data_IF_992542680546
#
_entry.id   IF_992542680546
#
_cell.length_a   1.000
_cell.length_b   1.000
_cell.length_c   1.000
_cell.angle_alpha   90.00
_cell.angle_beta   90.00
_cell.angle_gamma   90.00
#
_symmetry.space_group_name_H-M   'P 1'
#
loop_
_entity.id
_entity.type
_entity.pdbx_description
1 polymer ?
#
# COMPACT_ATOMS: atom_id res chain seq x y z
N UNK A 1 104.94 -1.23 2.23
CA UNK A 1 104.36 0.32 3.09
C UNK A 1 102.88 0.92 3.02
N UNK A 2 102.08 0.62 3.56
CA UNK A 2 101.96 1.13 5.18
C UNK A 2 100.26 1.99 4.98
N UNK A 3 98.90 1.78 4.88
CA UNK A 3 97.69 2.06 4.94
C UNK A 3 97.47 3.86 4.74
N UNK A 4 96.10 3.90 4.44
CA UNK A 4 94.90 4.98 5.43
C UNK A 4 93.69 5.22 4.64
N UNK A 5 92.97 4.16 5.28
CA UNK A 5 91.80 4.58 5.73
C UNK A 5 90.46 5.88 5.26
N UNK A 6 89.48 5.80 4.93
CA UNK A 6 87.88 6.63 4.99
C UNK A 6 87.55 7.76 4.27
N UNK A 7 86.44 7.40 3.93
CA UNK A 7 84.88 7.81 4.27
C UNK A 7 84.07 7.30 3.13
N UNK A 8 82.85 6.86 4.46
CA UNK A 8 82.12 6.84 3.68
C UNK A 8 80.76 8.33 3.88
N UNK A 9 80.04 8.38 3.01
CA UNK A 9 78.84 9.16 2.86
C UNK A 9 77.79 8.49 2.00
N UNK A 10 76.79 8.14 2.48
CA UNK A 10 75.10 7.92 1.78
C UNK A 10 74.97 8.59 0.37
N UNK A 11 74.15 8.45 -0.77
CA UNK A 11 73.31 9.05 -1.10
C UNK A 11 72.46 8.36 -1.63
N UNK A 12 71.31 9.20 -1.63
CA UNK A 12 70.00 8.00 -1.52
C UNK A 12 69.27 7.96 -2.82
N UNK A 13 68.36 7.08 -2.89
CA UNK A 13 67.20 7.08 -3.67
C UNK A 13 66.96 7.28 -5.57
N UNK A 14 67.01 6.28 -5.83
CA UNK A 14 65.70 6.32 -7.08
C UNK A 14 65.43 4.92 -7.41
N UNK A 15 64.86 3.97 -6.28
CA UNK A 15 63.78 2.90 -6.53
C UNK A 15 62.97 3.47 -7.94
N UNK A 16 62.98 2.90 -9.17
CA UNK A 16 61.74 2.78 -10.37
C UNK A 16 60.95 2.00 -9.64
N UNK A 17 59.63 2.88 -8.95
CA UNK A 17 58.62 2.62 -8.57
C UNK A 17 58.23 2.53 -9.97
N UNK A 18 58.06 1.29 -10.80
CA UNK A 18 57.01 0.77 -12.16
C UNK A 18 55.75 1.34 -11.91
N UNK A 19 55.43 2.62 -12.30
CA UNK A 19 54.38 2.76 -12.41
C UNK A 19 53.52 1.46 -13.17
N UNK A 20 52.51 1.06 -12.50
CA UNK A 20 51.06 0.26 -13.30
C UNK A 20 50.20 1.42 -14.03
N UNK A 21 50.46 1.40 -15.26
CA UNK A 21 49.36 2.47 -15.99
C UNK A 21 48.63 1.38 -15.53
N UNK A 22 47.11 2.04 -15.25
CA UNK A 22 46.02 1.09 -15.63
C UNK A 22 45.70 0.40 -17.18
N UNK A 23 45.68 -1.12 -16.84
CA UNK A 23 45.67 -1.55 -17.94
C UNK A 23 44.14 -1.36 -18.88
N UNK A 24 44.22 -0.66 -19.84
CA UNK A 24 43.21 -0.21 -20.34
C UNK A 24 42.20 -1.49 -20.59
N UNK A 25 40.71 -1.16 -20.66
CA UNK A 25 39.66 -1.93 -20.78
C UNK A 25 40.09 -3.15 -21.58
N UNK A 26 40.61 -2.65 -23.02
CA UNK A 26 40.62 -3.48 -24.35
C UNK A 26 41.63 -4.67 -23.64
N UNK A 27 42.78 -3.93 -23.37
CA UNK A 27 44.17 -5.07 -22.55
C UNK A 27 43.65 -6.15 -21.75
N UNK A 28 42.61 -5.75 -21.11
CA UNK A 28 42.04 -6.71 -20.16
C UNK A 28 41.33 -7.35 -20.83
N UNK A 29 40.45 -7.52 -21.19
CA UNK A 29 39.99 -8.39 -22.94
C UNK A 29 40.83 -9.24 -23.53
N UNK A 30 41.62 -9.05 -24.12
CA UNK A 30 42.91 -9.32 -24.83
C UNK A 30 43.78 -10.30 -24.21
N UNK A 31 44.32 -10.17 -22.44
CA UNK A 31 44.69 -10.74 -21.98
C UNK A 31 44.09 -12.09 -21.27
N UNK A 32 42.61 -12.15 -21.06
CA UNK A 32 41.69 -12.67 -20.80
C UNK A 32 41.88 -13.45 -22.14
N UNK A 33 41.55 -13.02 -23.40
CA UNK A 33 41.81 -13.91 -24.79
C UNK A 33 42.79 -15.30 -24.79
N UNK A 34 43.79 -14.24 -24.53
CA UNK A 34 45.39 -15.21 -24.36
C UNK A 34 45.52 -16.63 -23.60
N UNK A 35 44.74 -15.81 -22.49
CA UNK A 35 45.18 -17.05 -21.24
C UNK A 35 44.01 -18.33 -21.85
N UNK A 36 42.72 -17.60 -22.66
CA UNK A 36 41.86 -18.77 -22.76
C UNK A 36 42.58 -19.43 -23.69
N UNK A 37 43.30 -18.92 -24.84
CA UNK A 37 44.13 -20.01 -26.14
C UNK A 37 45.45 -20.67 -25.58
N UNK A 38 46.25 -20.19 -24.51
CA UNK A 38 47.23 -21.06 -23.37
C UNK A 38 46.62 -22.03 -22.79
N UNK A 39 45.76 -22.11 -22.14
CA UNK A 39 44.60 -23.21 -21.94
C UNK A 39 44.31 -24.31 -22.49
N UNK A 40 44.53 -24.34 -24.15
CA UNK A 40 44.10 -25.11 -24.93
C UNK A 40 42.62 -24.64 -26.12
N UNK A 41 42.21 -23.55 -25.73
CA UNK A 41 40.56 -22.70 -25.83
C UNK A 41 41.43 -22.62 -27.34
N UNK A 42 40.09 -22.89 -28.48
CA UNK A 42 39.93 -22.65 -29.84
C UNK A 42 39.79 -21.54 -30.39
N UNK A 43 40.33 -20.29 -31.43
CA UNK A 43 40.25 -19.15 -31.44
C UNK A 43 39.26 -18.69 -32.02
N UNK A 44 38.05 -18.99 -31.40
CA UNK A 44 36.50 -19.11 -31.81
C UNK A 44 35.50 -18.28 -31.33
N UNK A 45 35.21 -16.89 -31.74
CA UNK A 45 34.50 -15.91 -30.99
C UNK A 45 32.99 -16.91 -29.94
N UNK A 46 32.89 -17.83 -30.54
CA UNK A 46 31.51 -18.64 -29.51
C UNK A 46 32.20 -19.35 -28.46
N UNK A 47 33.39 -20.14 -28.31
CA UNK A 47 33.86 -20.22 -27.48
C UNK A 47 34.67 -19.16 -26.36
N UNK A 48 34.93 -18.18 -27.18
CA UNK A 48 35.44 -17.45 -26.10
C UNK A 48 34.22 -16.99 -25.56
N UNK A 49 33.12 -16.98 -25.52
CA UNK A 49 32.27 -16.34 -25.46
C UNK A 49 31.48 -16.95 -23.96
N UNK A 50 31.48 -18.29 -24.55
CA UNK A 50 31.05 -19.35 -23.37
C UNK A 50 32.49 -19.59 -22.46
N UNK A 51 33.54 -18.93 -22.38
CA UNK A 51 34.23 -19.16 -21.31
C UNK A 51 33.99 -17.76 -20.69
N UNK A 52 34.15 -16.82 -20.96
CA UNK A 52 33.92 -15.12 -20.45
C UNK A 52 32.89 -15.80 -20.21
N UNK A 53 31.40 -16.21 -20.28
CA UNK A 53 30.16 -16.47 -19.25
C UNK A 53 30.22 -17.43 -18.03
N UNK A 54 31.25 -18.02 -18.34
CA UNK A 54 31.72 -18.80 -17.20
C UNK A 54 32.14 -18.10 -16.08
N UNK A 55 33.44 -17.12 -16.39
CA UNK A 55 33.58 -16.73 -15.49
C UNK A 55 32.79 -15.39 -15.09
N UNK A 56 31.99 -14.68 -15.67
CA UNK A 56 31.12 -14.20 -15.46
C UNK A 56 30.05 -14.72 -14.21
N UNK A 57 29.73 -15.93 -14.47
CA UNK A 57 29.06 -16.69 -14.03
C UNK A 57 29.26 -16.93 -12.19
N UNK A 58 30.65 -17.62 -12.98
CA UNK A 58 31.56 -18.04 -11.59
C UNK A 58 31.99 -17.14 -10.56
N UNK A 59 32.55 -16.04 -10.93
CA UNK A 59 33.45 -15.07 -10.67
C UNK A 59 32.90 -13.71 -9.80
N UNK A 60 32.12 -12.92 -11.42
CA UNK A 60 31.35 -11.48 -11.36
C UNK A 60 30.18 -11.86 -10.35
N UNK A 61 29.41 -12.96 -10.82
CA UNK A 61 28.09 -13.05 -10.72
C UNK A 61 27.60 -13.17 -8.61
N UNK A 62 28.23 -13.41 -8.21
CA UNK A 62 28.50 -14.04 -6.34
C UNK A 62 28.45 -12.03 -6.20
N UNK A 63 29.35 -11.62 -7.00
CA UNK A 63 30.30 -10.15 -6.62
C UNK A 63 28.93 -8.92 -6.76
N UNK A 64 28.58 -9.35 -7.87
CA UNK A 64 27.29 -8.48 -8.64
C UNK A 64 26.06 -9.07 -8.13
N UNK A 65 25.78 -10.43 -7.37
CA UNK A 65 24.85 -10.67 -6.76
C UNK A 65 24.49 -9.72 -5.92
N UNK A 66 23.66 -8.42 -6.29
CA UNK A 66 22.97 -7.83 -5.56
C UNK A 66 22.24 -9.00 -4.20
N UNK A 67 22.00 -8.59 -3.25
CA UNK A 67 21.07 -8.85 -1.88
C UNK A 67 19.41 -8.85 -2.10
N UNK A 68 19.45 -10.49 -2.91
CA UNK A 68 18.17 -10.22 -4.02
C UNK A 68 17.81 -11.75 -3.66
N UNK A 69 16.94 -11.79 -3.73
CA UNK A 69 16.47 -13.33 -3.73
C UNK A 69 17.50 -14.76 -3.08
N UNK A 70 17.88 -14.64 -2.18
CA UNK A 70 17.87 -16.33 -1.49
C UNK A 70 16.39 -17.02 -1.70
N UNK A 71 16.09 -17.94 -2.73
CA UNK A 71 14.84 -18.47 -2.68
C UNK A 71 15.21 -19.81 -1.62
N UNK A 72 15.52 -19.55 -0.56
CA UNK A 72 15.37 -20.68 0.42
C UNK A 72 14.89 -19.75 1.78
N UNK A 73 13.52 -20.57 2.15
CA UNK A 73 13.35 -20.15 3.50
C UNK A 73 12.63 -19.13 4.48
N UNK A 74 11.44 -19.14 4.87
CA UNK A 74 11.45 -18.11 6.03
C UNK A 74 11.44 -16.15 6.10
N UNK A 75 11.95 -16.21 5.17
CA UNK A 75 12.14 -14.58 5.10
C UNK A 75 10.57 -13.85 5.46
N UNK A 76 10.97 -12.90 5.85
CA UNK A 76 9.62 -11.46 6.19
C UNK A 76 8.88 -11.79 5.47
N UNK A 77 9.10 -11.10 4.00
CA UNK A 77 8.11 -11.26 2.91
C UNK A 77 6.83 -12.36 2.56
N UNK A 78 7.76 -13.78 2.89
CA UNK A 78 6.65 -15.02 2.96
C UNK A 78 6.06 -15.23 4.32
N UNK A 79 6.61 -14.73 5.80
CA UNK A 79 5.83 -14.77 6.70
C UNK A 79 4.29 -13.98 6.56
N UNK A 80 4.88 -12.79 6.19
CA UNK A 80 3.57 -11.77 5.71
C UNK A 80 2.64 -11.89 5.17
N UNK A 81 3.25 -12.72 3.78
CA UNK A 81 2.10 -13.08 2.81
C UNK A 81 1.46 -14.50 3.02
N UNK A 82 2.02 -14.87 3.88
CA UNK A 82 1.81 -16.52 4.48
C UNK A 82 0.05 -15.95 5.46
N UNK A 83 0.50 -14.71 6.11
CA UNK A 83 -0.49 -14.10 7.64
C UNK A 83 -1.65 -13.90 6.49
N UNK A 84 -1.76 -12.98 5.32
CA UNK A 84 -2.59 -12.60 4.28
C UNK A 84 -3.17 -13.66 3.35
N UNK A 85 -2.93 -14.94 3.65
CA UNK A 85 -3.08 -15.88 2.45
C UNK A 85 -4.32 -16.50 2.56
N UNK A 86 -5.05 -16.44 1.24
CA UNK A 86 -6.67 -16.65 0.90
C UNK A 86 -7.58 -15.11 0.63
N UNK A 87 -8.34 -15.69 0.10
CA UNK A 87 -9.32 -14.77 -0.47
C UNK A 87 -10.21 -13.72 0.40
N UNK A 88 -10.65 -14.31 2.16
CA UNK A 88 -11.33 -13.63 3.40
C UNK A 88 -9.62 -12.74 3.77
N UNK A 89 -8.93 -13.38 4.25
CA UNK A 89 -7.94 -12.94 4.71
C UNK A 89 -7.13 -11.90 4.73
N UNK A 90 -7.28 -11.35 3.25
CA UNK A 90 -6.72 -10.16 2.69
C UNK A 90 -7.40 -9.40 3.06
N UNK A 91 -8.58 -9.37 3.71
CA UNK A 91 -9.33 -8.10 4.39
C UNK A 91 -9.17 -8.42 5.77
N UNK A 92 -8.82 -6.68 6.40
CA UNK A 92 -8.25 -6.51 7.40
C UNK A 92 -9.19 -5.77 8.23
N UNK A 93 -9.61 -5.40 9.42
CA UNK A 93 -10.45 -4.27 10.22
C UNK A 93 -9.22 -3.75 11.04
N UNK A 94 -9.24 -2.06 10.83
CA UNK A 94 -8.19 -1.58 11.54
C UNK A 94 -9.13 0.13 12.36
N UNK A 95 -8.70 0.32 13.20
CA UNK A 95 -9.32 1.98 13.35
C UNK A 95 -9.85 2.59 12.19
N UNK A 96 -10.33 3.60 12.24
CA UNK A 96 -10.97 4.74 11.41
C UNK A 96 -9.70 5.93 12.16
N UNK A 97 -8.90 5.52 12.55
CA UNK A 97 -7.99 6.61 13.10
C UNK A 97 -6.96 6.66 12.16
N UNK A 98 -6.36 5.33 12.26
CA UNK A 98 -5.11 4.67 11.10
C UNK A 98 -5.23 5.02 9.91
N UNK A 99 -5.92 4.79 9.09
CA UNK A 99 -6.34 5.38 8.08
C UNK A 99 -6.73 6.80 7.21
N UNK A 100 -6.96 7.51 8.81
CA UNK A 100 -7.20 8.93 8.63
C UNK A 100 -6.42 9.77 7.43
N UNK A 101 -5.08 9.50 7.72
CA UNK A 101 -4.18 10.43 7.09
C UNK A 101 -4.24 9.85 6.11
N UNK A 102 -4.20 8.72 5.52
CA UNK A 102 -4.25 8.21 3.65
C UNK A 102 -5.67 8.75 3.35
N UNK A 103 -6.34 8.50 3.89
CA UNK A 103 -7.78 9.50 3.17
C UNK A 103 -8.03 10.98 2.85
N UNK A 104 -7.26 11.66 3.65
CA UNK A 104 -6.97 13.11 3.73
C UNK A 104 -5.67 12.94 2.64
N UNK A 105 -4.54 12.48 2.67
CA UNK A 105 -3.98 12.57 1.13
C UNK A 105 -4.88 12.05 -0.02
N UNK A 106 -5.75 10.92 -0.26
CA UNK A 106 -6.51 10.60 -1.25
C UNK A 106 -7.60 11.77 -1.27
N UNK A 107 -7.81 12.81 -0.16
CA UNK A 107 -8.94 13.65 -0.65
C UNK A 107 -8.11 15.08 -1.30
N UNK A 108 -6.87 15.15 -1.00
CA UNK A 108 -6.10 15.92 -1.62
C UNK A 108 -5.62 15.75 -3.03
N UNK A 109 -5.07 14.32 -3.54
CA UNK A 109 -5.41 14.00 -4.80
C UNK A 109 -6.34 13.67 -5.79
N UNK A 110 -7.79 14.41 -5.42
CA UNK A 110 -8.89 14.20 -6.00
C UNK A 110 -9.61 13.02 -5.88
N UNK A 111 -9.15 12.07 -4.98
CA UNK A 111 -9.97 10.61 -5.26
C UNK A 111 -10.87 10.50 -4.19
N UNK A 112 -12.02 10.96 -4.96
CA UNK A 112 -13.53 10.10 -4.27
C UNK A 112 -13.77 9.39 -2.53
N UNK A 113 -13.71 9.98 -1.41
CA UNK A 113 -13.63 9.28 -0.64
C UNK A 113 -14.61 9.21 0.22
N UNK A 114 -16.09 10.17 0.32
CA UNK A 114 -16.99 10.34 1.35
C UNK A 114 -18.00 9.45 1.30
N UNK A 115 -18.03 8.22 0.54
CA UNK A 115 -18.49 7.31 0.22
C UNK A 115 -18.30 6.08 1.52
N UNK A 116 -17.11 6.20 1.43
CA UNK A 116 -15.88 4.69 2.29
C UNK A 116 -16.25 5.38 3.19
N UNK A 117 -15.96 6.80 3.72
CA UNK A 117 -16.17 7.43 4.75
C UNK A 117 -17.37 7.00 5.97
N UNK A 118 -18.67 7.06 5.28
CA UNK A 118 -19.90 7.13 5.30
C UNK A 118 -19.76 5.27 5.99
N UNK A 119 -19.15 4.32 5.22
CA UNK A 119 -19.31 2.89 5.34
C UNK A 119 -18.62 2.72 6.91
N UNK A 120 -17.73 3.42 6.87
CA UNK A 120 -16.39 2.72 7.95
C UNK A 120 -17.13 3.50 9.21
N UNK A 121 -17.56 4.83 9.20
CA UNK A 121 -18.33 5.44 10.67
C UNK A 121 -19.55 4.04 11.05
N UNK A 122 -20.04 4.06 9.78
CA UNK A 122 -21.35 3.19 10.38
C UNK A 122 -20.69 1.86 10.79
N UNK A 123 -19.97 1.10 10.61
CA UNK A 123 -19.15 0.24 10.52
C UNK A 123 -18.61 0.26 12.22
N UNK A 124 -17.85 1.62 12.74
CA UNK A 124 -17.21 1.65 13.82
C UNK A 124 -15.89 1.22 13.53
N UNK A 125 -15.45 0.73 12.12
CA UNK A 125 -13.75 0.43 11.88
C UNK A 125 -13.81 0.81 10.38
N UNK A 126 -12.19 0.92 9.93
CA UNK A 126 -12.20 0.95 8.78
C UNK A 126 -11.57 -0.61 8.49
N UNK A 127 -12.11 -1.01 6.90
CA UNK A 127 -11.63 -2.09 6.18
C UNK A 127 -10.86 -1.69 5.00
N UNK A 128 -9.28 -2.94 4.89
CA UNK A 128 -8.77 -2.17 4.42
C UNK A 128 -8.20 -3.96 3.20
N UNK A 129 -7.33 -3.44 2.34
CA UNK A 129 -7.10 -5.69 1.96
C UNK A 129 -5.33 -5.29 1.40
N UNK A 130 -5.08 -6.56 1.80
CA UNK A 130 -3.70 -6.51 1.87
C UNK A 130 -3.09 -6.77 -0.06
N UNK A 131 -2.50 -5.60 0.17
CA UNK A 131 -1.37 -5.72 -1.08
C UNK A 131 -0.70 -6.27 -1.36
N UNK A 132 0.92 -6.37 -0.43
CA UNK A 132 1.88 -6.91 -0.10
C UNK A 132 3.00 -6.53 0.68
N UNK A 133 3.98 -6.94 0.70
CA UNK A 133 5.09 -6.30 1.71
C UNK A 133 5.88 -6.06 0.64
N UNK A 134 6.44 -4.38 1.27
CA UNK A 134 6.93 -3.22 0.69
C UNK A 134 8.16 -2.51 1.45
N UNK A 135 9.12 -2.11 1.35
CA UNK A 135 10.13 -1.43 1.90
C UNK A 135 10.44 -0.34 1.47
N UNK A 136 10.15 0.99 2.76
CA UNK A 136 10.05 2.28 2.43
C UNK A 136 11.01 2.67 3.04
N UNK A 137 11.71 3.69 3.18
CA UNK A 137 12.95 4.49 3.64
C UNK A 137 13.71 3.32 4.44
N UNK A 138 14.08 1.79 3.97
CA UNK A 138 14.72 1.15 4.56
C UNK A 138 14.13 0.14 5.95
N UNK A 139 12.47 0.83 6.08
CA UNK A 139 12.06 -0.06 6.85
C UNK A 139 11.15 -1.39 6.26
N UNK A 140 10.85 -2.18 7.21
CA UNK A 140 9.37 -3.33 6.51
C UNK A 140 8.48 -2.76 6.80
N UNK A 141 7.27 -2.75 5.68
CA UNK A 141 5.99 -2.28 5.97
C UNK A 141 5.27 -3.35 5.09
N UNK A 142 3.82 -3.60 5.87
CA UNK A 142 2.76 -4.19 4.75
C UNK A 142 1.61 -2.99 4.34
N UNK A 143 1.95 -3.17 2.51
CA UNK A 143 0.98 -2.15 1.70
C UNK A 143 -0.62 -3.15 2.17
N UNK A 144 -1.65 -1.85 2.09
CA UNK A 144 -2.89 -2.31 1.75
C UNK A 144 -3.64 -1.30 1.03
N UNK A 145 -4.68 -1.64 0.36
CA UNK A 145 -5.20 -1.01 -0.54
C UNK A 145 -6.59 -0.54 0.53
N UNK A 146 -7.18 0.48 0.36
CA UNK A 146 -7.98 1.49 0.58
C UNK A 146 -9.03 1.26 -0.60
N UNK A 147 -9.93 0.57 -0.76
CA UNK A 147 -10.96 0.50 -1.43
C UNK A 147 -12.00 1.21 -1.86
N UNK A 148 -12.33 3.03 -2.16
CA UNK A 148 -13.04 4.02 -1.55
C UNK A 148 -14.79 3.57 -2.39
N UNK A 149 -14.36 2.93 -4.03
CA UNK A 149 -15.42 2.96 -4.52
C UNK A 149 -16.23 1.63 -4.32
N UNK A 150 -15.93 0.76 -3.24
CA UNK A 150 -16.36 -0.36 -3.03
C UNK A 150 -15.38 -1.48 -2.85
N UNK A 151 -15.99 -2.87 -2.07
CA UNK A 151 -14.91 -3.77 -1.84
C UNK A 151 -14.64 -4.55 -3.89
N UNK A 152 -15.78 -4.63 -4.28
CA UNK A 152 -15.44 -5.15 -5.56
C UNK A 152 -14.40 -4.51 -6.60
N UNK A 153 -14.00 -3.37 -6.51
CA UNK A 153 -13.40 -2.53 -7.57
C UNK A 153 -12.32 -2.63 -6.88
N UNK A 154 -11.01 -2.66 -7.58
CA UNK A 154 -9.54 -2.62 -7.48
C UNK A 154 -9.23 -1.06 -7.51
N UNK A 155 -8.78 -0.61 -6.61
CA UNK A 155 -7.94 0.50 -6.61
C UNK A 155 -6.81 0.23 -6.22
N UNK A 156 -6.17 -0.37 -7.15
CA UNK A 156 -4.26 -0.60 -7.33
C UNK A 156 -2.83 0.90 -6.60
N UNK A 157 -3.73 1.87 -6.92
CA UNK A 157 -2.89 3.18 -6.56
C UNK A 157 -3.11 3.50 -5.15
N UNK A 158 -4.46 3.49 -4.60
CA UNK A 158 -5.03 3.62 -3.57
C UNK A 158 -4.33 3.21 -2.11
N UNK A 159 -2.90 2.81 -1.67
CA UNK A 159 -2.10 2.90 -0.73
C UNK A 159 -2.00 2.92 0.47
N UNK A 160 -2.24 2.48 1.71
CA UNK A 160 -1.94 2.55 3.01
C UNK A 160 -1.07 1.71 3.35
N UNK A 161 0.29 1.98 4.33
CA UNK A 161 0.96 1.45 5.07
C UNK A 161 1.55 1.24 6.06
N UNK A 162 1.31 0.28 7.05
CA UNK A 162 1.29 -0.34 8.36
C UNK A 162 3.27 -0.69 8.46
N UNK A 163 3.38 -0.64 9.13
CA UNK A 163 5.22 -0.82 9.60
C UNK A 163 4.58 -2.36 10.25
N UNK A 164 5.73 -3.20 9.82
CA UNK A 164 6.07 -4.63 9.93
C UNK A 164 5.80 -5.21 11.55
N UNK A 165 6.13 -4.29 12.56
CA UNK A 165 6.50 -4.30 13.82
C UNK A 165 4.83 -4.26 14.03
N UNK A 166 4.20 -3.32 14.07
CA UNK A 166 2.75 -3.02 14.31
C UNK A 166 1.57 -3.69 13.94
N UNK A 167 1.91 -4.67 12.62
CA UNK A 167 0.82 -4.87 12.04
C UNK A 167 0.41 -5.74 13.19
N UNK A 168 0.82 -6.75 13.88
CA UNK A 168 -0.07 -7.39 14.48
C UNK A 168 -1.11 -6.91 15.67
N UNK A 169 -0.39 -5.34 15.75
CA UNK A 169 -1.36 -4.79 16.86
C UNK A 169 -2.53 -3.51 16.12
N UNK A 170 -2.17 -3.39 14.57
CA UNK A 170 -2.94 -2.53 14.57
C UNK A 170 -4.05 -3.05 13.48
N UNK A 171 -3.47 -4.45 13.25
CA UNK A 171 -4.86 -5.35 12.20
C UNK A 171 -5.19 -6.61 12.68
N UNK A 172 -6.57 -6.45 12.38
CA UNK A 172 -7.24 -7.85 12.64
C UNK A 172 -8.07 -8.47 11.86
N UNK A 173 -8.43 -10.03 11.61
CA UNK A 173 -8.59 -10.31 10.31
C UNK A 173 -10.09 -10.06 9.98
N UNK A 174 -11.09 -9.84 8.97
CA UNK A 174 -11.99 -9.34 8.81
C UNK A 174 -13.26 -10.23 8.96
N UNK A 175 -12.75 -11.35 8.23
CA UNK A 175 -13.17 -12.52 8.48
C UNK A 175 -14.32 -13.04 7.06
N UNK A 176 -14.42 -12.12 6.22
CA UNK A 176 -15.18 -11.90 5.49
C UNK A 176 -14.38 -11.15 4.10
N UNK A 177 -15.23 -10.97 2.86
CA UNK A 177 -14.99 -9.84 1.94
C UNK A 177 -16.22 -8.38 2.68
N UNK A 178 -16.39 -7.67 2.77
CA UNK A 178 -16.87 -6.08 2.97
C UNK A 178 -18.19 -5.88 2.02
N UNK A 179 -18.05 -6.54 1.11
CA UNK A 179 -19.45 -6.78 0.43
C UNK A 179 -20.17 -7.99 0.72
N UNK A 180 -19.87 -9.20 0.94
CA UNK A 180 -20.27 -10.31 1.58
C UNK A 180 -20.51 -10.30 2.94
N UNK A 181 -20.11 -9.36 3.95
CA UNK A 181 -20.92 -8.62 5.07
C UNK A 181 -21.60 -7.34 5.31
N UNK A 182 -22.18 -7.20 3.74
CA UNK A 182 -22.92 -5.76 3.67
C UNK A 182 -22.55 -4.87 4.44
N UNK A 183 -21.15 -4.50 4.44
CA UNK A 183 -20.90 -3.20 5.23
C UNK A 183 -20.42 -1.81 4.11
N UNK A 184 -21.16 -2.09 3.11
CA UNK A 184 -21.09 -0.58 1.84
C UNK A 184 -22.80 -0.78 1.30
N UNK A 185 -23.48 -1.34 2.56
CA UNK A 185 -24.78 -0.77 2.53
C UNK A 185 -25.00 0.46 3.08
N UNK A 186 -25.52 1.50 2.40
CA UNK A 186 -26.25 2.82 3.28
C UNK A 186 -27.51 2.43 3.77
N UNK A 187 -27.49 1.65 4.60
CA UNK A 187 -28.44 1.87 5.76
C UNK A 187 -28.23 3.01 6.82
N UNK A 188 -29.36 3.45 7.30
CA UNK A 188 -29.08 3.88 8.17
C UNK A 188 -28.98 2.88 9.91
N UNK A 189 -27.90 3.06 10.01
CA UNK A 189 -27.89 1.97 11.46
C UNK A 189 -28.71 2.96 12.85
N UNK A 190 -29.86 2.58 12.69
CA UNK A 190 -30.08 2.58 14.03
C UNK A 190 -29.47 2.25 15.18
N UNK A 191 -28.58 3.29 15.88
CA UNK A 191 -27.83 2.40 16.77
C UNK A 191 -28.61 1.65 18.36
N UNK A 192 -28.46 0.73 17.91
CA UNK A 192 -29.32 -0.92 18.73
C UNK A 192 -28.17 -1.12 19.79
N UNK A 193 -27.94 -0.23 21.13
CA UNK A 193 -27.49 -0.36 22.19
C UNK A 193 -28.25 -1.60 22.39
N UNK A 194 -27.52 -2.53 22.98
CA UNK A 194 -28.00 -3.67 24.59
C UNK A 194 -26.83 -4.64 24.46
N UNK A 195 -25.57 -4.24 24.97
CA UNK A 195 -25.35 -5.60 25.66
C UNK A 195 -24.29 -5.10 26.99
N UNK A 196 -24.87 -4.41 27.96
CA UNK A 196 -24.44 -3.52 29.02
C UNK A 196 -24.62 -5.18 30.22
N UNK A 197 -22.95 -6.50 30.47
CA UNK A 197 -22.70 -6.95 31.43
C UNK A 197 -23.08 -6.16 32.86
N UNK A 198 -24.10 -6.19 33.86
CA UNK A 198 -24.38 -6.02 35.07
C UNK A 198 -22.68 -6.48 35.58
N UNK A 199 -22.47 -5.04 36.53
CA UNK A 199 -22.67 -5.82 38.09
C UNK A 199 -21.71 -4.67 39.24
N UNK A 200 -22.73 -4.10 39.52
CA UNK A 200 -22.56 -3.90 40.73
C UNK A 200 -21.85 -2.75 41.66
N UNK A 201 -22.77 -1.98 42.55
CA UNK A 201 -23.28 -0.30 43.21
C UNK A 201 -21.93 -0.11 43.89
N UNK A 202 -21.93 1.49 43.37
CA UNK A 202 -21.84 2.28 44.79
C UNK A 202 -21.82 3.76 44.56
N UNK A 203 -22.92 4.74 45.60
CA UNK A 203 -23.32 5.69 45.04
C UNK A 203 -22.61 6.72 45.19
N UNK A 204 -22.68 7.80 44.42
CA UNK A 204 -21.90 9.62 45.28
C UNK A 204 -22.48 10.25 43.57
N UNK A 205 -23.27 11.45 44.36
CA UNK A 205 -23.49 12.71 43.49
C UNK A 205 -23.69 13.07 42.21
N UNK A 206 -25.18 13.44 42.22
CA UNK A 206 -26.05 14.99 41.68
C UNK A 206 -24.89 15.30 40.78
N UNK A 207 -25.45 15.28 39.43
CA UNK A 207 -24.85 16.47 38.78
C UNK A 207 -26.68 16.66 37.85
N UNK A 208 -27.06 17.26 37.85
CA UNK A 208 -28.59 18.12 37.41
C UNK A 208 -27.62 19.00 35.97
N UNK A 209 -27.86 18.21 34.72
CA UNK A 209 -27.97 18.93 33.19
C UNK A 209 -28.86 18.99 32.89
N UNK A 210 -29.09 20.39 32.48
CA UNK A 210 -30.41 20.29 31.64
C UNK A 210 -30.74 20.47 29.94
N UNK A 211 -31.62 19.72 29.95
CA UNK A 211 -32.26 19.29 28.16
C UNK A 211 -32.32 20.69 27.31
N UNK A 212 -31.47 20.50 26.49
CA UNK A 212 -32.36 21.86 25.65
C UNK A 212 -32.40 20.90 24.74
N UNK A 213 -34.07 20.55 24.15
CA UNK A 213 -34.04 19.75 22.77
C UNK A 213 -34.52 21.01 21.82
N UNK A 214 -32.87 20.78 20.75
CA UNK A 214 -33.69 21.01 19.30
C UNK A 214 -34.72 19.67 18.44
N UNK A 215 -35.70 20.72 18.66
CA UNK A 215 -36.42 19.70 17.70
C UNK A 215 -36.26 20.67 16.29
N UNK A 216 -35.93 19.69 15.32
CA UNK A 216 -35.56 19.77 14.04
C UNK A 216 -37.01 19.40 13.49
N UNK A 217 -38.10 20.49 12.97
CA UNK A 217 -39.23 19.95 12.49
C UNK A 217 -38.86 19.05 11.27
N UNK A 218 -39.13 17.58 10.99
CA UNK A 218 -39.23 17.09 10.02
C UNK A 218 -40.42 17.00 9.53
N UNK A 219 -40.85 17.88 8.23
CA UNK A 219 -41.77 17.77 7.26
C UNK A 219 -41.50 15.99 7.33
N UNK A 220 -43.16 15.64 7.61
CA UNK A 220 -44.04 14.33 6.98
C UNK A 220 -43.93 14.29 5.88
N UNK A 221 -43.21 13.50 5.34
CA UNK A 221 -43.67 13.23 3.93
C UNK A 221 -44.81 11.81 4.00
N UNK A 222 -45.73 12.55 3.33
CA UNK A 222 -47.14 11.84 2.98
C UNK A 222 -46.76 10.81 2.42
N UNK A 223 -47.54 9.67 2.40
CA UNK A 223 -47.22 8.24 2.59
C UNK A 223 -47.85 8.05 0.73
N UNK A 224 -47.28 6.95 0.08
CA UNK A 224 -47.17 7.47 -1.24
C UNK A 224 -48.77 6.60 -1.38
N UNK A 225 -49.55 6.99 -2.51
CA UNK A 225 -50.87 6.59 -2.68
C UNK A 225 -50.99 4.67 -3.02
N UNK A 226 -51.37 4.07 -2.29
CA UNK A 226 -51.48 2.09 -2.68
C UNK A 226 -52.64 1.94 -3.38
N UNK A 227 -53.84 3.15 -3.95
CA UNK A 227 -54.37 2.76 -4.96
C UNK A 227 -53.43 2.72 -6.46
N UNK A 228 -54.13 2.03 -7.69
CA UNK A 228 -53.62 1.64 -8.78
C UNK A 228 -54.46 3.36 -9.61
N UNK A 229 -55.26 4.16 -9.19
CA UNK A 229 -55.97 5.21 -9.32
C UNK A 229 -55.21 6.21 -10.06
N UNK A 230 -55.01 6.61 -10.95
CA UNK A 230 -54.27 7.74 -11.53
C UNK A 230 -54.75 9.05 -10.87
N UNK A 231 -55.89 9.69 -10.44
CA UNK A 231 -56.51 10.71 -9.94
C UNK A 231 -55.65 11.16 -8.72
N UNK A 232 -55.54 9.60 -7.49
CA UNK A 232 -54.97 9.50 -6.25
C UNK A 232 -53.30 10.04 -6.77
N UNK A 233 -52.42 9.55 -7.58
CA UNK A 233 -51.49 9.65 -7.64
C UNK A 233 -51.23 11.47 -8.59
N UNK A 234 -52.05 11.90 -9.38
CA UNK A 234 -51.93 13.94 -9.46
C UNK A 234 -51.75 14.24 -8.20
N UNK A 235 -52.75 13.93 -7.49
CA UNK A 235 -52.71 14.80 -6.06
C UNK A 235 -52.23 14.59 -5.41
N UNK A 236 -51.10 13.43 -5.00
CA UNK A 236 -50.16 13.27 -4.65
C UNK A 236 -48.90 14.64 -4.79
N UNK A 237 -49.10 13.78 -6.18
CA UNK A 237 -47.43 14.87 -6.71
C UNK A 237 -47.41 16.52 -6.85
N UNK A 238 -49.17 17.04 -7.07
CA UNK A 238 -49.42 18.39 -6.76
C UNK A 238 -49.08 18.97 -5.35
N UNK A 239 -49.37 17.37 -3.93
CA UNK A 239 -49.43 18.13 -2.89
C UNK A 239 -48.00 18.21 -2.64
N UNK A 240 -47.32 17.30 -3.09
CA UNK A 240 -45.74 17.61 -2.76
C UNK A 240 -44.53 18.23 -4.14
N UNK A 241 -45.47 19.12 -4.32
CA UNK A 241 -45.02 20.23 -5.32
C UNK A 241 -44.31 19.84 -6.98
N UNK A 242 -44.44 18.78 -7.08
CA UNK A 242 -43.90 17.54 -8.29
C UNK A 242 -44.86 17.96 -9.23
N UNK A 243 -46.09 18.90 -9.12
CA UNK A 243 -47.16 18.45 -10.44
C UNK A 243 -46.57 19.19 -11.96
N UNK A 244 -46.89 18.62 -12.93
CA UNK A 244 -45.77 19.25 -14.04
C UNK A 244 -46.94 20.34 -14.28
N UNK A 245 -45.95 21.83 -14.19
CA UNK A 245 -46.43 22.93 -14.26
C UNK A 245 -46.43 23.21 -15.66
N UNK A 246 -47.01 23.53 -16.60
CA UNK A 246 -47.03 23.67 -18.17
C UNK A 246 -46.76 24.72 -17.74
N UNK A 247 -45.44 24.93 -18.00
CA UNK A 247 -44.41 26.09 -18.50
C UNK A 247 -44.53 26.50 -19.92
N UNK A 248 -45.49 27.02 -20.01
CA UNK A 248 -45.47 27.99 -21.60
C UNK A 248 -44.63 27.43 -23.10
N UNK A 249 -45.34 26.83 -23.68
CA UNK A 249 -44.52 26.87 -25.29
C UNK A 249 -44.26 28.03 -25.38
N UNK A 250 -42.78 28.38 -25.32
CA UNK A 250 -42.64 29.81 -25.39
C UNK A 250 -40.86 28.92 -26.93
N UNK A 251 -42.11 28.96 -27.90
CA UNK A 251 -41.67 29.73 -29.25
C UNK A 251 -40.13 29.31 -29.75
N UNK A 252 -39.85 28.36 -30.51
CA UNK A 252 -38.59 28.03 -31.46
C UNK A 252 -39.52 28.19 -33.13
N UNK A 253 -39.22 29.20 -33.14
CA UNK A 253 -39.64 29.74 -34.91
C UNK A 253 -38.54 29.43 -35.24
N UNK A 254 -38.60 28.79 -36.61
CA UNK A 254 -36.94 28.14 -37.13
C UNK A 254 -37.24 28.74 -38.47
#
# INVERSE_FOLDING_TARGET
MATKTTKTTKNNKSKSTKKENPMTSNENILNIFNSFIEAGGMPKVTEFKKHLDQLINAEIKPLCASRGKSAGDGGWRSEQKAKFSGRGAKWVKVSTDEVSPTLFRLDNEKVETAEYRKWIEAAGFAWIRYNGPRVMNGHKMAAFEVRTVGSTYDCPKQLHYIQDEELDAAVTPLGGTPFAMKLEATTPIVATKDEVMVIDETPSDEVEVETEAVVEEVEELHAAPTSDDPAEWEAFLAAEGLGIEDEDEDNFDF
#
